data_IF_949483029683
#
_entry.id   IF_949483029683
#
_cell.length_a   1.000
_cell.length_b   1.000
_cell.length_c   1.000
_cell.angle_alpha   90.00
_cell.angle_beta   90.00
_cell.angle_gamma   90.00
#
_symmetry.space_group_name_H-M   'P 1'
#
loop_
_entity.id
_entity.type
_entity.pdbx_description
1 polymer ?
#
# COMPACT_ATOMS: atom_id res chain seq x y z
N UNK A 1 -7.81 4.44 15.89
CA UNK A 1 -9.24 4.20 15.38
C UNK A 1 -9.18 2.79 15.84
N UNK A 2 -9.92 2.57 16.48
CA UNK A 2 -9.98 0.64 17.33
C UNK A 2 -10.58 0.21 16.14
N UNK A 3 -10.00 -0.89 15.55
CA UNK A 3 -10.88 -2.07 14.74
C UNK A 3 -11.66 -2.78 15.16
N UNK A 4 -12.91 -2.57 15.27
CA UNK A 4 -14.00 -4.02 16.14
C UNK A 4 -13.31 -4.89 15.38
N UNK A 5 -13.07 -5.64 15.91
CA UNK A 5 -13.10 -7.07 15.90
C UNK A 5 -14.33 -7.92 14.94
N UNK A 6 -14.84 -7.67 14.05
CA UNK A 6 -16.04 -8.18 13.39
C UNK A 6 -15.99 -9.51 14.29
N UNK A 7 -16.79 -10.31 14.63
CA UNK A 7 -17.13 -11.64 15.00
C UNK A 7 -18.17 -12.52 14.07
N UNK A 8 -17.16 -12.83 13.09
CA UNK A 8 -17.68 -13.64 11.98
C UNK A 8 -17.95 -15.14 12.48
N UNK A 9 -19.14 -15.77 12.86
CA UNK A 9 -19.23 -16.89 12.88
C UNK A 9 -18.66 -18.25 11.38
N UNK A 10 -17.66 -18.45 11.71
CA UNK A 10 -17.23 -19.15 10.63
C UNK A 10 -17.62 -20.65 11.70
N UNK A 11 -18.57 -21.20 10.28
CA UNK A 11 -18.83 -22.45 11.16
C UNK A 11 -17.37 -23.63 10.98
N UNK A 12 -16.82 -24.17 11.76
CA UNK A 12 -16.01 -24.75 11.92
C UNK A 12 -16.24 -26.36 12.01
N UNK A 13 -15.75 -27.71 11.27
CA UNK A 13 -15.87 -28.96 11.35
C UNK A 13 -15.69 -29.03 12.76
N UNK A 14 -16.22 -30.26 12.94
CA UNK A 14 -16.07 -31.09 14.27
C UNK A 14 -15.00 -31.21 14.64
N UNK A 15 -13.67 -31.50 14.04
CA UNK A 15 -12.54 -31.74 13.97
C UNK A 15 -11.51 -30.82 12.97
N UNK A 16 -11.90 -29.89 13.50
CA UNK A 16 -10.91 -28.45 12.51
C UNK A 16 -11.02 -27.51 13.83
N UNK A 17 -9.60 -27.59 14.16
CA UNK A 17 -8.70 -26.79 14.97
C UNK A 17 -8.12 -25.27 14.36
N UNK A 18 -8.34 -24.19 15.19
CA UNK A 18 -7.77 -22.81 14.59
C UNK A 18 -6.86 -23.14 15.05
N UNK A 19 -5.64 -22.86 14.19
CA UNK A 19 -4.34 -22.45 14.56
C UNK A 19 -3.46 -20.90 13.96
N UNK A 20 -3.71 -20.67 13.60
CA UNK A 20 -3.78 -18.40 13.68
C UNK A 20 -5.15 -17.99 12.39
N UNK A 21 -4.97 -17.07 13.35
CA UNK A 21 -5.93 -15.71 12.86
C UNK A 21 -6.09 -14.74 13.09
N UNK A 22 -6.09 -14.20 11.90
CA UNK A 22 -5.56 -12.32 11.72
C UNK A 22 -7.19 -11.76 10.79
N UNK A 23 -7.29 -10.42 10.72
CA UNK A 23 -8.22 -9.84 10.38
C UNK A 23 -9.16 -10.51 9.07
N UNK A 24 -8.08 -11.12 8.16
CA UNK A 24 -7.83 -11.36 6.48
C UNK A 24 -7.62 -12.65 6.05
N UNK A 25 -7.21 -13.32 7.76
CA UNK A 25 -7.21 -14.63 6.92
C UNK A 25 -7.51 -15.67 7.54
N UNK A 26 -7.85 -16.92 7.82
CA UNK A 26 -7.51 -17.92 8.87
C UNK A 26 -7.15 -18.93 8.55
N UNK A 27 -5.97 -19.52 9.38
CA UNK A 27 -5.65 -21.12 8.98
C UNK A 27 -6.00 -21.72 10.12
N UNK A 28 -6.52 -22.87 9.24
CA UNK A 28 -6.85 -24.00 10.74
C UNK A 28 -6.09 -25.27 10.01
N UNK A 29 -6.31 -26.85 11.05
CA UNK A 29 -5.58 -27.71 10.68
C UNK A 29 -5.76 -28.22 9.45
N UNK A 30 -7.51 -27.93 8.49
CA UNK A 30 -7.52 -28.46 7.37
C UNK A 30 -7.57 -27.49 6.05
N UNK A 31 -8.03 -26.48 6.46
CA UNK A 31 -8.06 -25.80 5.26
C UNK A 31 -7.55 -24.01 5.69
N UNK A 32 -6.95 -23.50 4.43
CA UNK A 32 -6.57 -22.12 4.40
C UNK A 32 -8.16 -20.70 4.29
N UNK A 33 -7.90 -20.13 4.70
CA UNK A 33 -9.35 -18.85 4.06
C UNK A 33 -8.57 -17.78 4.26
N UNK A 34 -9.40 -16.99 3.06
CA UNK A 34 -8.56 -15.77 2.85
C UNK A 34 -9.90 -14.51 2.25
N UNK A 35 -9.77 -13.28 3.13
CA UNK A 35 -10.51 -12.56 2.60
C UNK A 35 -11.04 -12.65 0.96
N UNK A 36 -12.06 -12.45 0.21
CA UNK A 36 -12.53 -12.60 -0.70
C UNK A 36 -11.55 -10.85 -1.72
N UNK A 37 -11.08 -9.99 -0.64
CA UNK A 37 -10.89 -8.87 -1.08
C UNK A 37 -9.39 -8.82 -0.46
N UNK A 38 -8.67 -9.14 -0.89
CA UNK A 38 -7.06 -8.80 -0.07
C UNK A 38 -6.86 -7.45 0.48
N UNK A 39 -6.54 -7.92 1.48
CA UNK A 39 -6.02 -6.94 2.87
C UNK A 39 -6.79 -5.95 2.82
N UNK A 40 -8.36 -6.69 2.75
CA UNK A 40 -9.62 -6.06 3.80
C UNK A 40 -10.53 -6.91 4.34
N UNK A 41 -11.18 -7.02 5.52
CA UNK A 41 -11.94 -7.57 5.37
C UNK A 41 -13.59 -7.87 5.28
N UNK A 42 -14.28 -9.07 4.72
CA UNK A 42 -14.84 -8.96 3.99
C UNK A 42 -15.74 -10.26 4.55
N UNK A 43 -17.12 -9.85 4.38
CA UNK A 43 -17.88 -10.94 4.50
C UNK A 43 -18.01 -12.58 3.89
N UNK A 44 -17.14 -12.37 2.35
CA UNK A 44 -17.44 -13.76 1.61
C UNK A 44 -15.26 -14.04 1.91
N UNK A 45 -14.94 -14.86 2.09
CA UNK A 45 -14.20 -15.99 1.95
C UNK A 45 -13.96 -17.30 0.91
N UNK A 46 -12.75 -17.04 0.43
CA UNK A 46 -12.02 -17.50 -0.45
C UNK A 46 -11.63 -18.59 0.61
N UNK A 47 -11.91 -20.22 0.22
CA UNK A 47 -11.42 -21.50 1.13
C UNK A 47 -10.83 -22.45 -0.10
N UNK A 48 -9.34 -23.11 0.81
CA UNK A 48 -8.77 -23.89 0.27
C UNK A 48 -8.49 -25.13 0.82
N UNK A 49 -8.09 -26.20 0.50
CA UNK A 49 -7.47 -27.20 1.70
C UNK A 49 -6.24 -27.36 1.31
N UNK A 50 -5.82 -27.80 2.80
CA UNK A 50 -4.02 -27.58 2.70
C UNK A 50 -3.20 -28.23 2.08
N UNK A 51 -4.22 -29.59 1.55
CA UNK A 51 -3.56 -30.51 1.03
C UNK A 51 -3.50 -30.22 -0.71
N UNK A 52 -4.08 -29.35 -0.89
CA UNK A 52 -4.01 -29.19 -2.50
C UNK A 52 -3.20 -27.89 -2.56
N UNK A 53 -3.07 -27.03 -1.48
CA UNK A 53 -2.44 -26.01 -1.75
C UNK A 53 -0.96 -25.95 -1.92
N UNK A 54 -0.41 -25.12 -2.61
CA UNK A 54 1.02 -25.22 -2.97
C UNK A 54 1.75 -24.70 -1.78
N UNK A 55 3.13 -24.17 -1.88
CA UNK A 55 3.96 -23.89 -1.24
C UNK A 55 3.86 -22.26 -0.92
N UNK A 56 3.58 -21.04 0.43
CA UNK A 56 3.54 -19.84 -0.19
C UNK A 56 4.47 -19.17 -0.57
N UNK A 57 4.03 -18.36 -1.30
CA UNK A 57 5.45 -17.03 -2.13
C UNK A 57 4.77 -16.04 -1.47
N UNK A 58 5.86 -15.53 -0.55
CA UNK A 58 6.29 -14.49 -0.12
C UNK A 58 6.80 -13.28 -0.90
N UNK A 59 6.07 -11.88 -1.36
CA UNK A 59 6.47 -11.01 -2.39
C UNK A 59 5.85 -9.88 -1.52
N UNK A 60 6.88 -8.84 -1.43
CA UNK A 60 6.82 -7.64 -1.45
C UNK A 60 6.15 -6.92 -2.61
N UNK A 61 5.41 -5.74 -1.97
CA UNK A 61 5.09 -5.31 -3.30
C UNK A 61 4.52 -3.77 -2.80
N UNK A 62 4.15 -2.89 -3.90
CA UNK A 62 3.72 -1.55 -3.41
C UNK A 62 4.78 -0.48 -3.59
N UNK A 63 4.59 0.85 -2.93
CA UNK A 63 5.97 1.61 -3.18
C UNK A 63 6.15 2.92 -2.02
N UNK A 64 7.07 2.83 -1.37
CA UNK A 64 7.04 3.72 0.37
C UNK A 64 6.80 5.21 -0.82
N UNK A 65 5.45 5.69 -0.08
CA UNK A 65 4.88 6.92 -0.45
C UNK A 65 5.57 8.19 -0.08
N UNK A 66 6.18 9.20 -1.03
CA UNK A 66 6.65 10.39 -0.56
C UNK A 66 5.78 11.90 -0.43
N UNK A 67 4.65 11.08 0.04
CA UNK A 67 3.63 12.01 0.00
C UNK A 67 3.63 13.48 0.40
N UNK A 68 4.12 13.42 1.74
CA UNK A 68 4.58 14.79 2.38
C UNK A 68 5.44 15.39 1.40
N UNK A 69 6.45 15.13 1.61
CA UNK A 69 7.61 15.38 0.63
C UNK A 69 7.22 16.32 -0.36
N UNK A 70 6.53 15.73 -1.56
CA UNK A 70 5.73 15.97 -2.55
C UNK A 70 5.16 16.77 -2.38
N UNK A 71 3.71 16.69 -1.18
CA UNK A 71 3.22 18.49 -1.40
C UNK A 71 3.87 19.09 -0.82
N UNK A 72 4.82 19.34 0.09
CA UNK A 72 5.64 20.46 0.14
C UNK A 72 6.45 20.97 -0.64
N UNK A 73 7.07 20.34 -1.23
CA UNK A 73 7.70 20.96 -2.57
C UNK A 73 6.20 21.12 -3.75
N UNK A 74 5.48 20.69 -3.79
CA UNK A 74 4.43 21.58 -4.70
C UNK A 74 3.76 22.88 -3.60
N UNK A 75 3.73 23.03 -2.73
CA UNK A 75 3.03 24.04 -2.39
C UNK A 75 4.26 25.16 -2.24
N UNK A 76 5.46 24.87 -1.85
CA UNK A 76 6.66 25.79 -2.44
C UNK A 76 6.87 26.19 -3.36
N UNK A 77 6.70 25.40 -4.73
CA UNK A 77 6.96 25.60 -6.02
C UNK A 77 5.80 26.61 -6.47
N UNK A 78 4.75 26.32 -5.76
CA UNK A 78 3.27 26.87 -6.60
C UNK A 78 3.30 28.73 -5.75
N UNK A 79 3.52 28.46 -4.54
CA UNK A 79 3.47 29.99 -3.50
C UNK A 79 4.85 30.17 -4.77
N UNK A 80 6.06 30.36 -4.50
CA UNK A 80 7.15 30.95 -5.83
C UNK A 80 6.87 31.16 -7.32
N UNK A 81 6.20 30.25 -7.32
CA UNK A 81 5.98 31.10 -9.05
C UNK A 81 4.35 31.92 -8.28
N UNK A 82 3.59 31.48 -7.83
CA UNK A 82 2.25 32.81 -7.87
C UNK A 82 2.91 34.19 -7.44
N UNK A 83 3.91 34.12 -6.73
CA UNK A 83 4.33 35.36 -5.92
C UNK A 83 5.04 36.35 -7.40
N UNK A 84 5.68 35.32 -8.51
CA UNK A 84 6.05 36.18 -9.67
C UNK A 84 4.90 36.34 -10.68
N UNK A 85 4.11 35.50 -10.65
CA UNK A 85 3.06 35.52 -11.73
C UNK A 85 1.88 36.36 -11.68
N UNK A 86 1.60 36.35 -10.18
CA UNK A 86 0.22 37.19 -9.71
C UNK A 86 0.78 38.56 -9.91
N UNK A 87 1.79 39.28 -9.13
CA UNK A 87 1.66 40.70 -9.62
C UNK A 87 2.10 40.78 -10.71
N UNK A 88 3.03 39.79 -11.63
CA UNK A 88 3.07 40.51 -13.11
C UNK A 88 1.41 40.34 -13.51
N UNK A 89 0.26 39.43 -13.66
CA UNK A 89 -0.61 39.33 -14.38
C UNK A 89 -1.71 40.14 -14.01
N UNK A 90 -1.83 40.73 -12.70
CA UNK A 90 -3.17 41.89 -11.92
C UNK A 90 -2.31 42.68 -11.91
N UNK A 91 -1.30 43.23 -12.09
CA UNK A 91 -0.91 44.82 -11.74
C UNK A 91 1.04 45.03 -12.61
N UNK A 92 1.04 44.15 -13.55
CA UNK A 92 2.07 44.51 -14.64
C UNK A 92 3.15 44.48 -13.41
N UNK A 93 3.66 44.36 -12.39
CA UNK A 93 4.72 44.75 -12.03
C UNK A 93 5.51 43.00 -11.37
N UNK A 94 6.65 43.10 -12.26
CA UNK A 94 7.41 42.34 -11.66
C UNK A 94 8.38 42.37 -10.46
N UNK A 95 7.69 41.64 -9.19
CA UNK A 95 8.30 41.54 -7.80
C UNK A 95 10.26 41.61 -8.33
N UNK A 96 10.01 41.00 -9.14
CA UNK A 96 12.03 40.16 -9.25
C UNK A 96 12.63 40.94 -10.07
N UNK A 97 11.88 41.90 -11.21
CA UNK A 97 12.14 42.41 -12.08
C UNK A 97 13.56 43.95 -11.45
N UNK A 98 13.71 43.82 -10.15
CA UNK A 98 14.81 44.59 -9.17
C UNK A 98 15.63 43.85 -9.25
N UNK A 99 15.53 42.20 -9.54
CA UNK A 99 16.92 41.69 -9.20
C UNK A 99 17.77 41.79 -10.46
N UNK A 100 18.93 40.72 -10.64
CA UNK A 100 19.66 40.79 -11.99
C UNK A 100 19.11 39.23 -12.75
N UNK A 101 18.65 39.87 -14.15
CA UNK A 101 17.71 38.61 -15.11
C UNK A 101 18.39 37.48 -14.86
N UNK A 102 19.97 37.10 -14.44
CA UNK A 102 20.09 35.61 -14.15
C UNK A 102 19.98 34.90 -12.56
N UNK A 103 19.68 35.92 -11.82
CA UNK A 103 19.12 35.71 -10.69
C UNK A 103 17.37 35.37 -10.44
N UNK A 104 16.94 36.14 -11.50
CA UNK A 104 15.52 36.11 -11.72
C UNK A 104 15.02 34.81 -12.28
N UNK A 105 15.84 34.76 -13.52
CA UNK A 105 16.15 32.92 -14.41
C UNK A 105 16.32 31.89 -13.31
N UNK A 106 16.92 32.22 -12.60
CA UNK A 106 17.41 31.50 -11.69
C UNK A 106 16.52 30.46 -10.66
N UNK A 107 15.67 31.90 -10.13
CA UNK A 107 14.47 31.75 -8.90
C UNK A 107 13.05 31.12 -10.29
N UNK A 108 12.56 31.62 -11.37
CA UNK A 108 12.05 31.18 -12.44
C UNK A 108 12.01 29.57 -12.61
N UNK A 109 13.79 28.69 -12.52
CA UNK A 109 13.99 27.68 -12.90
C UNK A 109 13.75 26.56 -11.46
N UNK A 110 14.37 26.97 -10.22
CA UNK A 110 13.79 26.98 -8.99
C UNK A 110 12.51 26.11 -8.50
N UNK A 111 11.77 27.24 -8.79
CA UNK A 111 10.26 27.16 -8.90
C UNK A 111 9.64 26.44 -9.37
N UNK A 112 9.53 26.41 -11.13
CA UNK A 112 9.01 25.36 -12.15
C UNK A 112 9.38 23.81 -11.51
N UNK A 113 11.07 23.46 -11.37
CA UNK A 113 11.75 22.51 -11.00
C UNK A 113 10.86 21.86 -9.75
N UNK A 114 10.41 22.63 -8.78
CA UNK A 114 10.46 22.22 -7.51
C UNK A 114 8.78 21.80 -7.63
N UNK A 115 7.92 23.04 -8.26
CA UNK A 115 6.39 22.38 -8.65
C UNK A 115 6.31 21.26 -9.38
N UNK A 116 7.56 21.56 -10.47
CA UNK A 116 7.41 19.71 -11.24
C UNK A 116 7.56 18.28 -10.53
N UNK A 117 8.69 18.69 -9.46
CA UNK A 117 9.17 17.93 -8.96
C UNK A 117 7.87 17.12 -7.46
N UNK A 118 6.65 17.86 -6.88
CA UNK A 118 6.40 18.32 -6.07
C UNK A 118 5.23 17.35 -6.48
N UNK A 119 4.74 17.98 -8.15
CA UNK A 119 3.57 17.07 -8.56
C UNK A 119 4.03 15.67 -9.28
N UNK A 120 5.26 15.30 -9.96
CA UNK A 120 5.54 14.35 -10.23
C UNK A 120 5.37 13.18 -8.51
N UNK A 121 6.33 13.61 -6.98
CA UNK A 121 5.94 13.08 -6.18
C UNK A 121 4.71 12.51 -5.85
N UNK A 122 3.63 13.68 -5.68
CA UNK A 122 2.40 13.87 -5.07
C UNK A 122 1.42 13.09 -6.15
N UNK A 123 1.56 13.07 -7.31
CA UNK A 123 0.76 11.83 -8.32
C UNK A 123 1.25 10.16 -7.52
N UNK A 124 2.13 10.85 -8.09
CA UNK A 124 2.87 9.47 -7.64
C UNK A 124 2.46 8.36 -7.08
N UNK A 125 2.50 9.76 -5.16
CA UNK A 125 2.27 8.66 -4.16
C UNK A 125 0.63 8.33 -4.22
N UNK A 126 -0.44 8.82 -5.15
CA UNK A 126 -1.21 8.77 -4.96
C UNK A 126 -1.89 7.67 -5.88
N UNK A 127 -1.52 7.22 -6.99
CA UNK A 127 -1.46 6.55 -8.08
C UNK A 127 -0.75 5.27 -7.53
N UNK A 128 0.50 5.37 -6.63
CA UNK A 128 0.87 3.84 -5.95
C UNK A 128 0.12 3.42 -4.87
N UNK A 129 0.07 1.99 -4.70
CA UNK A 129 -0.28 1.40 -3.41
C UNK A 129 0.67 1.23 -2.62
N UNK A 130 0.44 1.86 -1.00
CA UNK A 130 0.99 1.74 0.02
C UNK A 130 1.78 0.39 -0.02
N UNK A 131 3.34 0.35 0.45
CA UNK A 131 4.20 -0.80 0.97
C UNK A 131 3.18 -2.18 1.66
N UNK A 132 3.04 -3.28 1.16
CA UNK A 132 2.30 -4.20 1.41
C UNK A 132 2.94 -5.52 1.06
N UNK A 133 2.78 -6.91 2.00
CA UNK A 133 3.64 -7.90 1.67
C UNK A 133 2.47 -8.72 1.16
N UNK A 134 2.75 -9.37 0.37
CA UNK A 134 1.78 -10.62 -0.47
C UNK A 134 2.24 -12.11 -0.17
N UNK A 135 1.44 -12.67 0.19
CA UNK A 135 1.39 -14.02 -0.05
C UNK A 135 0.25 -15.07 -0.70
N UNK A 136 1.00 -15.42 -1.74
CA UNK A 136 0.29 -16.37 -3.06
C UNK A 136 0.37 -17.63 -2.51
N UNK A 137 -1.16 -18.42 -2.25
CA UNK A 137 -1.14 -19.65 -2.29
C UNK A 137 -1.33 -20.18 -3.48
N UNK A 138 -0.77 -20.78 -4.12
CA UNK A 138 -0.87 -21.33 -5.38
C UNK A 138 -2.10 -22.72 -5.22
N UNK A 139 -2.82 -22.47 -5.84
CA UNK A 139 -4.16 -24.14 -5.66
C UNK A 139 -4.35 -24.36 -7.14
N UNK A 140 -3.56 -25.49 -7.61
CA UNK A 140 -3.54 -26.27 -8.81
C UNK A 140 -5.54 -26.63 -9.27
N UNK A 141 -5.68 -25.87 -10.28
CA UNK A 141 -7.30 -26.48 -10.70
C UNK A 141 -8.24 -25.52 -10.00
N UNK A 142 -7.97 -24.52 -8.93
CA UNK A 142 -8.78 -23.16 -8.83
C UNK A 142 -8.22 -21.87 -8.85
N UNK A 143 -8.71 -20.91 -8.32
CA UNK A 143 -8.41 -19.69 -8.20
C UNK A 143 -7.32 -19.67 -6.86
N UNK A 144 -6.02 -18.97 -6.95
CA UNK A 144 -5.07 -18.83 -6.38
C UNK A 144 -5.39 -17.77 -5.46
N UNK A 145 -4.90 -18.05 -3.99
CA UNK A 145 -5.52 -17.49 -2.88
C UNK A 145 -4.45 -16.43 -2.71
N UNK A 146 -4.74 -15.07 -2.50
CA UNK A 146 -4.06 -13.70 -1.97
C UNK A 146 -4.27 -13.42 -0.61
N UNK A 147 -3.40 -13.27 0.19
CA UNK A 147 -3.44 -12.45 1.39
C UNK A 147 -2.15 -11.23 1.37
N UNK A 148 -2.78 -10.15 1.84
CA UNK A 148 -1.91 -9.12 2.09
C UNK A 148 -2.40 -8.68 2.91
N UNK A 149 -0.89 -8.11 3.53
CA UNK A 149 0.00 -7.72 5.00
C UNK A 149 0.15 -6.02 5.02
N UNK A 150 -0.25 -5.25 5.71
CA UNK A 150 0.37 -3.92 5.84
C UNK A 150 2.25 -3.91 6.13
N UNK A 151 2.58 -3.18 5.28
CA UNK A 151 4.38 -3.39 4.98
C UNK A 151 4.99 -3.93 4.13
N UNK A 152 6.36 -3.84 4.30
CA UNK A 152 7.20 -4.21 3.48
C UNK A 152 7.47 -5.20 5.09
N UNK A 153 8.12 -6.58 4.58
CA UNK A 153 8.70 -7.48 5.49
C UNK A 153 7.70 -7.76 6.68
N UNK A 154 6.25 -7.84 6.29
CA UNK A 154 5.63 -8.02 7.71
C UNK A 154 6.15 -9.16 8.82
N UNK A 155 5.89 -9.22 9.54
CA UNK A 155 6.12 -10.37 11.04
C UNK A 155 4.74 -11.03 10.64
N UNK A 156 3.66 -10.63 10.66
CA UNK A 156 2.41 -11.45 10.63
C UNK A 156 2.47 -12.44 9.27
N UNK A 157 2.58 -11.95 8.23
CA UNK A 157 2.80 -12.39 6.99
C UNK A 157 4.15 -13.78 7.27
N UNK A 158 5.24 -13.48 7.93
CA UNK A 158 6.07 -14.59 8.16
C UNK A 158 6.25 -15.60 9.23
N UNK A 159 5.25 -14.92 10.21
CA UNK A 159 4.46 -16.04 11.12
C UNK A 159 3.53 -17.02 10.57
N UNK A 160 2.68 -16.34 9.72
CA UNK A 160 2.19 -17.26 8.72
C UNK A 160 2.07 -18.47 7.66
N UNK A 161 3.37 -17.43 6.94
CA UNK A 161 3.93 -18.80 6.39
C UNK A 161 4.36 -19.95 7.71
N UNK A 162 5.42 -19.62 8.38
CA UNK A 162 5.89 -20.40 9.14
C UNK A 162 4.56 -21.18 9.85
N UNK A 163 3.49 -21.24 10.44
CA UNK A 163 2.83 -21.75 10.81
C UNK A 163 1.61 -23.08 9.97
N UNK A 164 1.42 -22.32 8.38
CA UNK A 164 1.25 -22.64 7.22
C UNK A 164 2.05 -23.89 6.83
N UNK A 165 3.53 -23.89 7.24
CA UNK A 165 4.55 -24.39 6.56
C UNK A 165 4.59 -26.22 7.73
N UNK A 166 4.16 -25.31 8.92
CA UNK A 166 4.14 -26.67 10.24
C UNK A 166 2.77 -27.52 9.77
N UNK A 167 1.88 -26.69 9.91
CA UNK A 167 0.08 -27.44 9.42
C UNK A 167 -0.02 -28.25 8.21
N UNK A 168 0.68 -27.88 7.07
CA UNK A 168 0.89 -28.53 5.89
C UNK A 168 1.83 -30.19 5.92
N UNK A 169 2.78 -29.73 7.29
CA UNK A 169 3.35 -30.88 7.44
C UNK A 169 2.42 -32.14 8.15
N UNK A 170 1.49 -31.35 8.92
CA UNK A 170 1.13 -32.43 9.64
C UNK A 170 -0.30 -33.38 9.08
N UNK A 171 -0.35 -32.93 7.55
CA UNK A 171 -1.94 -33.38 6.87
C UNK A 171 -1.00 -34.45 5.85
#
# INVERSE_FOLDING_TARGET
MKIEKQNITINLLDAEERIHEGDTFLLTNHRLMVSSKPGRASNVWEEAQLEECLDPKLKNAGKSSRKWLGYRLLVVGFAMIGLQMIPYLFFGTNVLGKLPGLIESLYFLASMLTATTGSYLTLGSYLNRPPHTSILFGVPGSKDLLAIFPGWDSEEASELVSKYRRAKRNV
#
